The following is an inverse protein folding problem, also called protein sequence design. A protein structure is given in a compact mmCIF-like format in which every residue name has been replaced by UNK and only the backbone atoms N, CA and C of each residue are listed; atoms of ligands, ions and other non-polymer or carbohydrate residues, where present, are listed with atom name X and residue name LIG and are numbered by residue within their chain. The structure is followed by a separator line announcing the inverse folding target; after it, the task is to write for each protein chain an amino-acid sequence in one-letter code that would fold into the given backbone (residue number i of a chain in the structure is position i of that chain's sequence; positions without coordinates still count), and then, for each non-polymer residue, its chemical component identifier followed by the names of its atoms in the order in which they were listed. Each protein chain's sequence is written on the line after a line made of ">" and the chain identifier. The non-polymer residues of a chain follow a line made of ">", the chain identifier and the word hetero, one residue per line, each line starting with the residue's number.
data_IF_526961173291
#
_entry.id   IF_526961173291
#
_cell.length_a   1.000
_cell.length_b   1.000
_cell.length_c   1.000
_cell.angle_alpha   90.00
_cell.angle_beta   90.00
_cell.angle_gamma   90.00
#
_symmetry.space_group_name_H-M   'P 1'
#
loop_
_entity.id
_entity.type
_entity.pdbx_description
1 polymer ?
#
# COMPACT_ATOMS: atom_id res chain seq x y z
N UNK A 1 -3.99 8.49 32.75
CA UNK A 1 -3.70 7.37 32.25
C UNK A 1 -2.95 7.79 30.84
N UNK A 2 -1.81 7.58 30.92
CA UNK A 2 -0.70 8.15 29.68
C UNK A 2 -0.31 6.72 29.22
N UNK A 3 -0.55 5.93 28.22
CA UNK A 3 0.10 4.86 27.63
C UNK A 3 1.68 4.13 27.93
N UNK A 4 1.44 3.31 28.23
CA UNK A 4 3.32 3.15 28.34
C UNK A 4 3.59 2.35 27.10
N UNK A 5 4.95 2.55 26.22
CA UNK A 5 4.72 1.52 25.53
C UNK A 5 6.28 1.21 25.80
N UNK A 6 5.68 -0.30 25.85
CA UNK A 6 6.26 -1.82 25.61
C UNK A 6 7.01 -1.98 24.69
N UNK A 7 8.38 -2.00 24.12
CA UNK A 7 8.89 -2.38 23.01
C UNK A 7 9.45 -3.91 23.44
N UNK A 8 8.70 -5.32 23.10
CA UNK A 8 9.00 -6.31 23.56
C UNK A 8 9.84 -7.31 22.06
N UNK A 9 10.91 -7.61 21.86
CA UNK A 9 11.04 -7.71 20.63
C UNK A 9 11.49 -9.31 20.98
N UNK A 10 10.63 -10.12 20.31
CA UNK A 10 10.48 -11.74 21.06
C UNK A 10 10.92 -12.60 19.82
N UNK A 11 11.95 -13.41 19.75
CA UNK A 11 12.65 -13.94 18.63
C UNK A 11 12.37 -15.58 19.00
N UNK A 12 11.75 -16.17 18.79
CA UNK A 12 11.47 -17.79 18.61
C UNK A 12 13.07 -18.73 18.95
N UNK A 13 12.57 -19.17 19.61
CA UNK A 13 14.22 -20.20 20.09
C UNK A 13 14.99 -21.48 19.16
N UNK A 14 16.32 -21.00 19.16
CA UNK A 14 17.13 -22.24 18.86
C UNK A 14 17.99 -21.93 20.08
N UNK A 15 18.76 -22.64 20.65
CA UNK A 15 19.18 -22.72 21.68
C UNK A 15 20.73 -21.91 21.44
N UNK A 16 20.48 -20.66 21.34
CA UNK A 16 21.97 -19.66 21.72
C UNK A 16 21.72 -19.56 22.96
N UNK A 17 23.42 -19.28 23.52
CA UNK A 17 23.71 -18.06 24.54
C UNK A 17 23.01 -16.73 24.06
N UNK A 18 21.84 -16.50 24.80
CA UNK A 18 21.40 -15.29 24.51
C UNK A 18 21.33 -14.21 24.96
N UNK A 19 22.45 -13.14 24.49
CA UNK A 19 22.42 -11.80 25.18
C UNK A 19 21.15 -11.34 24.89
N UNK A 20 20.86 -10.42 26.48
CA UNK A 20 19.91 -9.73 26.57
C UNK A 20 20.01 -8.27 25.87
N UNK A 21 19.26 -7.20 25.32
CA UNK A 21 19.33 -6.09 25.54
C UNK A 21 18.20 -5.37 25.60
N UNK A 22 17.84 -4.52 27.15
CA UNK A 22 16.89 -3.75 27.22
C UNK A 22 17.54 -2.63 28.02
N UNK A 23 16.40 -1.65 26.88
CA UNK A 23 16.34 0.12 27.34
C UNK A 23 15.59 0.43 27.82
N UNK A 24 15.13 0.69 29.09
CA UNK A 24 14.06 1.17 30.12
C UNK A 24 14.24 2.96 30.49
N UNK A 25 13.40 3.42 29.75
CA UNK A 25 13.40 5.31 29.71
C UNK A 25 12.14 5.83 30.72
N UNK A 26 12.69 6.28 31.71
CA UNK A 26 11.74 7.19 32.63
C UNK A 26 11.86 8.92 32.24
N UNK A 27 10.93 9.83 32.85
CA UNK A 27 10.79 11.27 32.77
C UNK A 27 11.88 11.72 33.41
N UNK A 28 12.98 10.86 33.89
CA UNK A 28 14.35 11.81 34.23
C UNK A 28 15.62 11.00 34.24
N UNK A 29 15.27 9.15 33.46
CA UNK A 29 16.68 8.25 33.42
C UNK A 29 16.54 7.37 32.52
N UNK A 30 17.27 7.51 31.49
CA UNK A 30 17.41 6.04 30.64
C UNK A 30 18.98 5.18 30.93
N UNK A 31 18.51 3.94 31.34
CA UNK A 31 18.82 2.64 31.75
C UNK A 31 19.06 1.75 30.57
N UNK A 32 20.47 1.50 30.04
CA UNK A 32 20.51 0.86 29.12
C UNK A 32 21.28 -0.65 29.70
N UNK A 33 20.79 -2.20 29.41
CA UNK A 33 21.32 -3.03 29.51
C UNK A 33 21.40 -4.00 28.64
N UNK A 34 22.79 -4.41 28.93
CA UNK A 34 23.08 -6.03 28.08
C UNK A 34 23.57 -6.97 29.25
N UNK A 35 23.42 -8.13 28.73
CA UNK A 35 23.59 -9.05 29.51
C UNK A 35 23.72 -10.68 28.83
N UNK A 36 24.90 -11.27 29.21
CA UNK A 36 25.04 -12.75 28.47
C UNK A 36 24.94 -13.86 29.54
N UNK A 37 25.25 -14.86 29.61
CA UNK A 37 26.04 -15.77 30.84
C UNK A 37 27.25 -15.46 31.52
N UNK A 38 28.05 -14.87 31.38
CA UNK A 38 29.47 -14.61 31.50
C UNK A 38 29.30 -12.57 31.63
N UNK A 39 29.00 -12.15 31.04
CA UNK A 39 28.98 -10.47 30.91
C UNK A 39 28.14 -9.93 31.39
N UNK A 40 27.77 -9.09 32.36
CA UNK A 40 26.91 -7.82 31.79
C UNK A 40 27.67 -6.14 31.82
N UNK A 41 26.72 -5.12 31.07
CA UNK A 41 26.99 -4.03 30.99
C UNK A 41 25.82 -3.43 30.95
N UNK A 42 25.52 -2.26 31.86
CA UNK A 42 24.59 -1.75 32.81
C UNK A 42 25.20 0.09 32.65
N UNK A 43 24.08 0.87 31.48
CA UNK A 43 24.88 2.28 31.79
C UNK A 43 23.54 2.96 31.98
N UNK A 44 23.39 3.77 33.00
CA UNK A 44 22.56 4.93 33.71
C UNK A 44 22.68 6.70 33.20
N UNK A 45 22.11 6.98 32.72
CA UNK A 45 22.11 7.96 32.19
C UNK A 45 21.02 9.19 32.41
N UNK A 46 21.26 10.21 32.92
CA UNK A 46 20.02 11.81 33.43
C UNK A 46 20.84 12.84 32.65
N UNK A 47 20.25 13.40 31.91
CA UNK A 47 20.71 14.72 31.35
C UNK A 47 21.50 14.93 30.04
N UNK A 48 22.30 15.88 29.64
CA UNK A 48 22.66 15.79 27.98
C UNK A 48 24.53 16.08 28.47
N UNK A 49 24.86 15.83 27.94
CA UNK A 49 26.61 15.00 27.82
C UNK A 49 27.75 15.53 26.91
N UNK A 50 28.36 15.98 26.90
CA UNK A 50 29.83 16.26 25.97
C UNK A 50 30.85 15.47 26.45
N UNK A 51 31.65 14.69 25.20
CA UNK A 51 32.97 13.78 25.72
C UNK A 51 33.98 14.78 24.57
N UNK A 52 35.08 14.64 25.08
CA UNK A 52 36.31 14.74 24.74
C UNK A 52 36.39 14.42 23.45
N UNK A 53 37.06 14.73 22.39
CA UNK A 53 37.75 14.54 20.85
C UNK A 53 37.99 13.14 20.38
N UNK A 54 38.35 12.27 21.77
CA UNK A 54 38.59 11.07 20.98
C UNK A 54 37.95 9.85 21.85
N UNK A 55 36.29 10.48 22.04
CA UNK A 55 35.69 9.98 22.82
C UNK A 55 35.86 8.71 24.15
N UNK A 56 36.88 9.63 24.75
CA UNK A 56 37.97 8.82 26.04
C UNK A 56 37.89 9.62 27.25
N UNK A 57 36.70 10.73 27.46
CA UNK A 57 36.69 11.31 28.69
C UNK A 57 35.35 11.90 28.60
N UNK A 58 34.86 12.37 29.55
CA UNK A 58 33.88 13.53 29.84
C UNK A 58 33.64 14.68 29.85
N UNK A 59 33.55 15.75 29.23
CA UNK A 59 34.04 16.97 28.95
C UNK A 59 33.09 17.94 29.62
N UNK A 60 31.65 17.62 29.65
CA UNK A 60 30.58 18.61 30.33
C UNK A 60 29.50 17.15 30.34
N UNK A 61 28.53 17.62 31.26
CA UNK A 61 27.17 17.37 31.18
C UNK A 61 26.04 18.71 31.76
N UNK A 62 24.87 18.27 31.31
CA UNK A 62 23.59 19.40 32.20
C UNK A 62 23.85 19.39 33.83
N UNK A 63 23.36 20.35 34.25
CA UNK A 63 23.30 20.52 35.86
C UNK A 63 22.72 19.13 36.72
N UNK A 64 21.57 18.54 36.17
CA UNK A 64 21.03 17.60 36.53
C UNK A 64 22.18 16.32 36.51
N UNK A 65 22.91 16.41 35.53
CA UNK A 65 23.85 15.20 34.94
C UNK A 65 24.13 13.95 35.60
N UNK A 66 23.77 12.87 35.18
CA UNK A 66 24.61 11.45 36.15
C UNK A 66 24.64 10.78 34.65
N UNK A 67 26.07 10.22 35.08
CA UNK A 67 26.27 8.93 34.16
C UNK A 67 27.02 8.08 35.26
N UNK A 68 26.16 6.83 34.57
CA UNK A 68 27.12 5.97 36.02
C UNK A 68 27.61 4.57 34.65
N UNK A 69 28.39 4.03 34.55
CA UNK A 69 28.87 2.62 33.66
C UNK A 69 29.25 1.61 34.36
N UNK A 70 28.56 0.68 34.10
CA UNK A 70 28.96 -0.47 35.00
C UNK A 70 29.35 -1.96 34.16
N UNK A 71 30.43 -2.38 34.19
CA UNK A 71 30.08 -3.81 33.52
C UNK A 71 30.87 -4.50 34.44
N UNK A 72 30.49 -6.02 34.24
CA UNK A 72 31.04 -7.20 34.57
C UNK A 72 31.36 -7.94 33.76
N UNK A 73 32.44 -8.64 33.60
CA UNK A 73 32.98 -9.77 32.64
C UNK A 73 33.78 -10.54 33.53
N UNK A 74 33.43 -11.95 33.40
CA UNK A 74 33.72 -13.13 34.04
C UNK A 74 33.61 -13.04 35.57
N UNK A 75 32.83 -12.18 36.10
CA UNK A 75 33.02 -12.43 37.82
C UNK A 75 33.47 -11.16 38.09
N UNK A 76 34.26 -9.89 37.22
CA UNK A 76 34.85 -9.33 37.36
C UNK A 76 34.17 -7.98 37.49
N UNK A 77 33.67 -6.87 38.25
CA UNK A 77 32.84 -6.34 38.06
C UNK A 77 33.46 -4.70 38.56
N UNK A 78 33.74 -3.70 37.22
CA UNK A 78 33.90 -2.39 37.80
C UNK A 78 32.93 -1.28 37.31
N UNK A 79 32.90 -0.22 37.65
CA UNK A 79 31.74 0.74 37.74
C UNK A 79 32.62 2.21 38.05
N UNK A 80 32.20 3.30 37.03
CA UNK A 80 32.09 4.84 37.19
C UNK A 80 30.99 5.49 37.89
N UNK A 81 30.89 5.87 38.02
CA UNK A 81 30.42 7.31 38.98
C UNK A 81 30.33 8.74 38.03
N UNK A 82 29.75 9.43 37.34
CA UNK A 82 29.83 10.90 36.95
C UNK A 82 28.69 11.74 37.44
N UNK A 83 29.39 12.65 38.45
CA UNK A 83 28.12 13.53 38.67
C UNK A 83 29.18 15.08 38.44
N UNK A 84 27.69 16.06 38.46
CA UNK A 84 28.28 17.19 38.34
C UNK A 84 28.03 17.92 39.60
N UNK A 85 29.14 18.66 40.48
CA UNK A 85 29.23 19.69 41.45
C UNK A 85 29.56 20.96 40.81
N UNK A 86 28.69 21.62 40.48
CA UNK A 86 29.28 23.35 40.46
C UNK A 86 29.57 23.50 39.08
N UNK A 87 30.71 23.85 38.71
CA UNK A 87 31.38 23.67 37.45
C UNK A 87 32.26 22.76 37.15
N UNK A 88 32.35 21.65 37.83
CA UNK A 88 33.33 20.58 38.21
C UNK A 88 32.54 19.11 37.88
N UNK A 89 32.94 17.65 37.43
CA UNK A 89 32.98 16.32 37.15
C UNK A 89 33.56 16.43 38.26
N UNK A 90 32.86 14.99 38.96
CA UNK A 90 33.44 14.27 40.34
C UNK A 90 32.87 13.09 39.78
N UNK A 91 34.10 12.45 39.45
CA UNK A 91 34.27 11.08 38.90
C UNK A 91 34.75 10.31 39.97
N UNK A 92 34.31 9.02 40.25
CA UNK A 92 34.46 7.76 41.24
C UNK A 92 34.03 6.99 40.72
N UNK A 93 35.34 5.46 40.57
CA UNK A 93 35.90 4.62 40.12
C UNK A 93 35.83 3.24 41.16
N UNK A 94 34.99 1.89 41.08
CA UNK A 94 35.09 1.34 42.08
C UNK A 94 35.30 -0.10 41.33
N UNK A 95 36.05 -0.92 42.08
CA UNK A 95 36.56 -2.07 41.55
C UNK A 95 35.40 -3.03 42.85
N UNK A 96 34.31 -4.05 42.25
CA UNK A 96 33.26 -4.11 42.86
C UNK A 96 32.59 -3.80 43.94
N UNK A 97 33.05 -3.39 45.23
CA UNK A 97 32.37 -3.07 46.07
C UNK A 97 33.41 -1.85 46.71
N UNK A 98 34.59 -1.78 46.00
CA UNK A 98 35.67 -0.87 46.75
C UNK A 98 35.86 0.32 45.98
N UNK A 99 35.60 1.69 46.66
CA UNK A 99 35.99 2.74 45.38
C UNK A 99 37.74 2.83 45.55
N UNK A 100 38.31 2.99 43.93
CA UNK A 100 39.40 3.17 43.70
C UNK A 100 39.55 4.57 43.43
N UNK A 101 41.09 5.11 43.43
CA UNK A 101 41.58 6.24 43.15
C UNK A 101 41.03 6.30 41.69
N UNK A 102 39.91 7.50 41.44
CA UNK A 102 40.04 7.80 39.83
C UNK A 102 41.40 7.69 39.16
N UNK A 103 42.55 8.45 39.56
CA UNK A 103 43.70 8.76 39.03
C UNK A 103 44.31 7.53 39.36
N UNK A 104 45.23 7.28 38.63
CA UNK A 104 45.13 6.98 37.13
C UNK A 104 43.97 5.49 36.29
N UNK A 105 44.05 5.00 37.98
CA UNK A 105 43.45 3.84 37.26
C UNK A 105 41.74 3.52 37.02
N UNK A 106 41.32 4.49 37.46
CA UNK A 106 39.72 4.83 36.58
C UNK A 106 39.81 6.12 35.23
N UNK A 107 40.36 6.49 35.65
CA UNK A 107 40.67 7.46 34.32
C UNK A 107 41.29 6.44 32.64
N UNK A 108 42.04 5.46 33.13
CA UNK A 108 42.44 4.61 31.90
C UNK A 108 40.91 3.41 31.94
N UNK A 109 40.93 3.01 32.79
CA UNK A 109 39.50 2.21 32.15
C UNK A 109 38.00 3.35 31.58
N UNK A 110 38.00 4.46 32.23
CA UNK A 110 36.85 5.25 31.15
C UNK A 110 37.12 5.54 29.88
N UNK A 111 38.93 5.71 29.89
CA UNK A 111 39.42 5.75 28.20
C UNK A 111 38.74 4.66 27.13
N UNK A 112 38.93 3.59 27.95
CA UNK A 112 38.73 1.62 27.67
C UNK A 112 36.96 1.60 27.05
N UNK A 113 36.60 2.64 28.23
CA UNK A 113 34.30 1.49 27.76
C UNK A 113 33.90 3.12 27.85
N UNK A 114 34.30 4.23 27.33
CA UNK A 114 33.67 5.09 26.96
C UNK A 114 33.48 4.92 25.19
N UNK A 115 34.73 4.85 24.17
CA UNK A 115 34.22 4.56 22.98
C UNK A 115 33.01 3.69 22.69
N UNK A 116 33.11 2.62 23.72
CA UNK A 116 32.02 1.61 23.34
C UNK A 116 30.24 2.02 23.75
N UNK A 117 30.38 2.42 24.72
CA UNK A 117 29.36 3.32 25.46
C UNK A 117 28.83 4.31 24.58
N UNK A 118 29.43 5.49 23.92
CA UNK A 118 29.04 6.15 23.27
C UNK A 118 28.12 5.24 21.24
N UNK A 119 28.80 4.42 21.13
CA UNK A 119 28.70 3.66 20.07
C UNK A 119 27.64 2.26 20.25
N UNK A 120 27.27 2.46 21.45
CA UNK A 120 26.25 1.58 21.88
C UNK A 120 24.70 1.71 22.51
N UNK A 121 25.22 3.33 22.66
CA UNK A 121 24.04 4.18 23.20
C UNK A 121 24.08 5.52 22.06
N UNK A 122 22.46 6.14 22.71
CA UNK A 122 22.27 7.74 21.92
C UNK A 122 23.12 8.59 23.07
N UNK A 123 24.11 8.39 23.98
CA UNK A 123 24.63 9.02 24.84
C UNK A 123 25.69 10.00 24.12
N UNK A 124 25.72 11.53 24.31
CA UNK A 124 26.59 12.17 23.44
C UNK A 124 26.31 12.41 22.37
N UNK A 125 25.14 11.53 21.95
CA UNK A 125 25.07 11.97 19.80
C UNK A 125 24.97 12.68 19.35
N UNK A 126 24.46 13.53 19.58
CA UNK A 126 24.22 15.02 19.11
C UNK A 126 25.78 15.98 19.25
N UNK A 127 25.94 15.86 20.40
CA UNK A 127 27.76 16.35 20.32
C UNK A 127 28.75 15.89 19.00
N UNK A 128 28.78 14.66 19.41
CA UNK A 128 29.59 13.89 18.59
C UNK A 128 29.34 14.07 17.49
N UNK A 129 27.85 14.02 16.78
CA UNK A 129 27.62 14.43 15.63
C UNK A 129 28.37 15.72 14.97
N UNK A 130 28.04 17.11 15.93
CA UNK A 130 28.34 18.42 15.96
C UNK A 130 29.91 18.35 14.97
N UNK A 131 30.67 17.14 16.36
CA UNK A 131 32.30 17.65 16.09
C UNK A 131 32.43 17.02 14.74
N UNK A 132 31.89 15.66 14.73
CA UNK A 132 32.29 14.78 13.10
C UNK A 132 32.22 15.73 11.87
N UNK A 133 30.79 16.57 12.02
CA UNK A 133 30.44 17.52 10.91
C UNK A 133 31.44 19.00 10.91
N UNK A 134 32.10 19.20 12.33
CA UNK A 134 32.45 20.20 11.94
C UNK A 134 34.16 19.92 11.30
N UNK A 135 34.58 18.79 11.95
CA UNK A 135 35.83 18.28 11.13
C UNK A 135 35.71 17.70 9.76
N UNK A 136 34.95 17.49 9.39
CA UNK A 136 34.85 16.67 8.00
C UNK A 136 33.77 16.39 7.00
N UNK A 137 33.03 17.32 7.73
CA UNK A 137 31.57 17.63 7.03
C UNK A 137 30.69 16.22 7.00
N UNK A 138 29.51 15.90 6.03
CA UNK A 138 29.12 14.75 5.91
C UNK A 138 29.67 13.42 5.63
N UNK A 139 30.88 13.44 5.71
CA UNK A 139 31.68 12.15 5.19
C UNK A 139 32.35 11.46 6.68
N UNK A 140 32.77 12.74 7.03
CA UNK A 140 33.14 12.23 8.64
C UNK A 140 31.81 11.54 9.63
N UNK A 141 30.75 11.99 9.11
CA UNK A 141 29.56 11.91 10.25
C UNK A 141 29.24 10.39 9.69
N UNK A 142 28.90 10.39 8.32
CA UNK A 142 28.48 9.25 7.80
C UNK A 142 29.69 8.02 8.05
N UNK A 143 31.39 8.19 8.41
CA UNK A 143 32.46 7.15 8.79
C UNK A 143 32.02 6.67 9.92
N UNK A 144 31.46 7.79 11.39
CA UNK A 144 30.96 7.20 12.29
C UNK A 144 30.04 6.47 12.61
N UNK A 145 28.58 6.67 11.88
CA UNK A 145 27.51 5.65 11.20
C UNK A 145 28.25 4.45 11.07
N UNK A 146 28.94 3.89 9.76
CA UNK A 146 29.21 2.92 9.46
C UNK A 146 30.37 2.21 10.65
N UNK A 147 30.90 2.75 11.90
CA UNK A 147 31.66 2.07 13.14
C UNK A 147 30.86 1.57 13.96
N UNK A 148 29.25 2.01 14.25
CA UNK A 148 28.59 2.02 15.08
C UNK A 148 27.73 0.21 14.71
N UNK A 149 27.26 -0.59 15.40
CA UNK A 149 26.93 -1.43 15.40
C UNK A 149 24.97 -1.36 15.34
N UNK A 150 24.43 -0.71 16.15
CA UNK A 150 23.40 -0.69 16.42
C UNK A 150 22.05 -0.23 15.20
N UNK A 151 21.44 -0.93 14.72
CA UNK A 151 20.62 -0.16 13.39
C UNK A 151 20.05 1.02 14.05
N UNK A 152 19.44 1.14 15.30
CA UNK A 152 18.33 2.12 16.34
C UNK A 152 19.59 2.78 16.07
N UNK A 153 20.65 3.13 16.56
CA UNK A 153 21.55 4.01 16.93
C UNK A 153 22.06 4.63 15.09
N UNK A 154 22.26 3.47 14.68
CA UNK A 154 22.87 4.13 13.35
C UNK A 154 21.82 5.24 12.56
N UNK A 155 20.14 5.10 12.71
CA UNK A 155 19.05 5.64 12.36
C UNK A 155 19.24 6.76 13.23
N UNK A 156 19.47 7.47 14.57
CA UNK A 156 19.88 7.89 15.19
C UNK A 156 20.54 8.98 15.17
N UNK A 157 21.66 8.77 14.47
CA UNK A 157 23.14 9.31 13.84
C UNK A 157 22.64 10.08 12.45
N UNK A 158 21.90 8.99 11.68
CA UNK A 158 21.66 9.79 9.95
C UNK A 158 20.77 10.67 10.53
N UNK A 159 19.16 10.88 11.11
CA UNK A 159 18.68 11.54 11.42
C UNK A 159 19.33 13.12 12.64
N UNK A 160 20.19 12.88 13.24
CA UNK A 160 21.27 14.16 13.78
C UNK A 160 21.66 14.54 12.38
N UNK A 161 22.78 14.09 11.60
CA UNK A 161 22.95 14.37 10.37
C UNK A 161 22.30 15.47 9.27
N UNK A 162 21.07 14.87 9.75
CA UNK A 162 20.06 15.49 8.15
C UNK A 162 19.31 16.81 9.17
N UNK A 163 19.59 17.26 10.17
CA UNK A 163 19.86 18.44 11.49
C UNK A 163 20.84 19.45 10.83
N UNK A 164 21.65 19.22 10.21
CA UNK A 164 22.90 19.34 10.17
C UNK A 164 22.76 20.18 8.70
N UNK A 165 23.94 21.46 8.07
CA UNK A 165 23.67 21.75 6.79
C UNK A 165 24.42 20.96 5.52
N UNK A 166 23.29 19.87 5.20
CA UNK A 166 24.07 18.57 4.33
C UNK A 166 23.44 19.07 3.48
N UNK A 167 25.12 19.13 2.19
CA UNK A 167 24.28 19.67 1.12
C UNK A 167 23.56 19.03 -0.12
N UNK A 168 22.75 19.06 -1.47
CA UNK A 168 22.16 18.80 -1.89
C UNK A 168 22.65 17.75 -2.64
N UNK A 169 23.75 18.03 -2.88
CA UNK A 169 24.55 17.07 -3.80
C UNK A 169 25.01 15.34 -2.73
N UNK A 170 25.24 15.69 -1.60
CA UNK A 170 25.27 14.74 -0.67
C UNK A 170 24.43 14.09 -0.10
N UNK A 171 22.82 14.09 -1.02
CA UNK A 171 21.56 13.57 -0.17
C UNK A 171 21.67 12.08 -0.46
N UNK A 172 21.91 11.36 -1.75
CA UNK A 172 21.95 10.31 -2.75
C UNK A 172 22.87 9.86 -1.77
N UNK A 173 24.20 10.13 -1.87
CA UNK A 173 25.34 9.34 -0.90
C UNK A 173 24.57 8.98 0.66
N UNK A 174 24.49 9.61 1.26
CA UNK A 174 23.81 9.64 2.51
C UNK A 174 22.64 8.80 2.70
N UNK A 175 21.68 8.61 1.61
CA UNK A 175 20.51 7.77 1.35
C UNK A 175 21.26 6.01 1.23
N UNK A 176 22.07 6.21 0.41
CA UNK A 176 22.93 4.99 0.44
C UNK A 176 23.65 4.42 1.04
N UNK A 177 24.71 4.99 1.66
CA UNK A 177 25.35 4.52 2.66
C UNK A 177 24.94 4.00 4.58
N UNK A 178 23.64 4.84 4.78
CA UNK A 178 22.93 4.77 5.81
C UNK A 178 22.08 3.50 5.27
N UNK A 179 21.16 3.35 4.01
CA UNK A 179 20.70 2.05 4.03
C UNK A 179 21.17 1.17 3.82
N UNK A 180 22.68 0.92 3.38
CA UNK A 180 23.58 -0.13 3.12
C UNK A 180 23.83 -0.10 4.65
N UNK A 181 23.48 0.35 5.68
CA UNK A 181 24.31 0.20 7.08
C UNK A 181 23.38 -0.16 7.78
N UNK A 182 21.93 -0.15 7.64
CA UNK A 182 20.72 -0.33 8.36
C UNK A 182 19.89 -1.68 8.02
N UNK A 183 19.59 -2.45 8.36
CA UNK A 183 19.05 -3.86 8.34
C UNK A 183 17.28 -4.04 8.56
N UNK A 184 17.03 -3.28 9.88
CA UNK A 184 15.99 -2.81 10.19
C UNK A 184 14.44 -2.55 9.35
N UNK A 185 14.06 -2.91 9.00
CA UNK A 185 13.14 -1.76 7.97
C UNK A 185 12.59 -0.81 8.50
N UNK A 186 12.02 -0.81 9.91
CA UNK A 186 11.63 -0.03 10.40
C UNK A 186 12.55 1.28 11.07
N UNK A 187 13.74 1.30 11.44
CA UNK A 187 14.16 2.36 11.48
C UNK A 187 14.80 2.55 10.07
N UNK A 188 14.74 2.36 9.27
CA UNK A 188 15.69 2.55 7.62
C UNK A 188 14.31 3.62 7.34
N UNK A 189 13.06 2.84 7.54
CA UNK A 189 11.81 3.07 7.30
C UNK A 189 11.54 4.96 7.76
N UNK A 190 11.84 4.62 9.04
CA UNK A 190 11.81 5.70 9.97
C UNK A 190 13.06 7.21 9.08
N UNK A 191 13.99 6.69 9.33
CA UNK A 191 14.96 7.53 8.22
C UNK A 191 15.05 8.03 7.10
N UNK A 192 14.65 7.19 6.41
CA UNK A 192 13.66 7.90 4.92
C UNK A 192 12.57 8.76 4.87
N UNK A 193 11.86 8.27 6.08
CA UNK A 193 10.18 9.25 5.71
C UNK A 193 10.43 10.90 6.65
N UNK A 194 11.43 10.76 7.52
CA UNK A 194 11.70 11.64 8.08
C UNK A 194 12.15 12.55 7.34
N UNK A 195 13.28 12.68 6.57
CA UNK A 195 13.78 13.04 5.47
C UNK A 195 13.92 13.48 3.84
N UNK A 196 12.44 12.64 3.65
CA UNK A 196 11.75 13.14 1.94
C UNK A 196 11.60 13.68 1.81
N UNK A 197 11.09 15.21 2.27
CA UNK A 197 11.26 16.54 1.62
C UNK A 197 12.79 17.41 1.11
N UNK A 198 13.45 16.30 1.39
CA UNK A 198 15.19 16.64 0.99
C UNK A 198 15.32 16.31 0.03
N UNK A 199 15.20 14.81 0.22
CA UNK A 199 15.37 13.35 -0.74
C UNK A 199 15.01 13.65 -1.80
N UNK A 200 13.71 13.99 -2.17
CA UNK A 200 13.30 14.09 -3.52
C UNK A 200 13.40 15.25 -4.33
N UNK A 201 14.21 15.97 -3.77
CA UNK A 201 14.63 17.39 -4.33
C UNK A 201 15.43 17.56 -5.49
N UNK A 202 16.61 15.95 -5.73
CA UNK A 202 16.93 15.78 -6.73
C UNK A 202 16.98 14.28 -7.26
N UNK A 203 17.32 14.36 -8.81
CA UNK A 203 16.83 12.95 -9.31
C UNK A 203 17.71 10.96 -8.41
N UNK A 204 18.79 11.78 -8.45
CA UNK A 204 19.75 10.69 -7.76
C UNK A 204 19.35 10.66 -6.28
N UNK A 205 18.52 11.33 -5.36
CA UNK A 205 18.50 11.15 -3.96
C UNK A 205 16.91 10.54 -3.73
N UNK A 206 16.25 11.07 -4.98
CA UNK A 206 14.68 10.08 -4.86
C UNK A 206 15.00 8.71 -5.72
N UNK A 207 16.44 8.37 -6.73
CA UNK A 207 16.05 7.04 -6.79
C UNK A 207 16.80 6.14 -5.97
N UNK A 208 18.05 6.89 -4.87
CA UNK A 208 18.22 6.38 -4.20
C UNK A 208 17.48 6.08 -2.58
N UNK A 209 16.05 6.78 -2.12
CA UNK A 209 15.07 6.26 -1.48
C UNK A 209 14.46 5.22 -2.17
N UNK A 210 14.16 5.22 -3.39
CA UNK A 210 13.25 3.87 -4.29
C UNK A 210 14.25 3.04 -3.88
N UNK A 211 15.42 2.72 -4.32
CA UNK A 211 16.18 1.96 -4.16
C UNK A 211 16.41 1.00 -2.84
N UNK A 212 16.41 1.94 -1.85
CA UNK A 212 16.82 1.69 -0.20
C UNK A 212 15.05 0.58 0.05
N UNK A 213 14.27 1.43 -0.59
CA UNK A 213 13.06 1.06 -0.04
C UNK A 213 12.45 -0.52 -0.61
N UNK A 214 13.24 -0.73 -2.31
CA UNK A 214 12.81 -1.89 -2.91
C UNK A 214 13.66 -2.98 -2.00
N UNK A 215 14.50 -2.56 -1.26
CA UNK A 215 15.20 -3.94 -0.36
C UNK A 215 15.11 -4.70 0.66
N UNK A 216 13.81 -4.06 1.66
CA UNK A 216 13.16 -3.64 2.36
C UNK A 216 12.74 -5.02 2.54
N UNK A 217 12.39 -5.70 3.44
CA UNK A 217 11.51 -6.89 3.66
C UNK A 217 10.53 -6.88 3.44
N UNK A 218 10.15 -5.95 4.52
CA UNK A 218 8.47 -5.48 4.80
C UNK A 218 7.69 -4.77 4.08
N UNK A 219 6.60 -5.30 3.26
CA UNK A 219 6.01 -4.55 2.67
C UNK A 219 5.27 -3.82 2.87
N UNK A 220 4.88 -3.44 4.63
CA UNK A 220 4.24 -2.28 5.36
C UNK A 220 5.14 -1.68 5.52
N UNK A 221 6.21 -1.48 5.43
CA UNK A 221 7.29 -0.56 5.62
C UNK A 221 7.48 0.31 4.76
N UNK A 222 7.63 -0.57 3.24
CA UNK A 222 7.83 -0.19 1.79
C UNK A 222 6.34 0.68 1.63
N UNK A 223 5.02 0.31 2.08
CA UNK A 223 4.68 1.10 1.44
C UNK A 223 4.06 2.42 2.15
N UNK A 224 4.66 2.33 3.38
CA UNK A 224 4.93 3.87 4.06
C UNK A 224 5.57 5.02 3.35
N UNK A 225 7.10 4.14 2.75
CA UNK A 225 7.55 5.26 2.36
C UNK A 225 7.10 5.99 1.57
N UNK A 226 6.83 4.71 0.43
CA UNK A 226 6.23 5.33 -0.91
C UNK A 226 4.79 5.71 -0.97
N UNK A 227 3.81 5.78 -0.10
CA UNK A 227 3.26 6.93 0.02
C UNK A 227 3.21 8.34 0.77
N UNK A 228 4.40 8.06 1.84
CA UNK A 228 4.64 9.52 2.22
C UNK A 228 5.51 10.01 0.94
N UNK A 229 6.69 9.69 0.07
CA UNK A 229 7.11 9.84 -0.90
C UNK A 229 6.15 10.67 -1.50
N UNK A 230 4.62 10.04 -2.21
CA UNK A 230 3.61 10.74 -2.95
C UNK A 230 3.36 12.22 -2.24
N UNK A 231 2.98 11.60 -1.31
CA UNK A 231 2.40 12.81 -0.43
C UNK A 231 3.54 14.34 -0.22
N UNK A 232 5.09 13.77 0.09
CA UNK A 232 5.72 15.27 -0.13
C UNK A 232 6.23 16.43 -1.13
N UNK A 233 5.51 15.71 -2.28
CA UNK A 233 5.75 16.54 -3.38
C UNK A 233 4.45 16.23 -4.88
N UNK A 234 4.60 17.31 -5.41
CA UNK A 234 3.35 17.15 -6.67
C UNK A 234 3.19 16.19 -7.28
N UNK A 235 2.28 15.38 -7.48
CA UNK A 235 2.10 14.15 -8.43
C UNK A 235 2.49 14.48 -9.90
N UNK A 236 4.25 14.06 -9.78
CA UNK A 236 4.84 14.71 -11.48
C UNK A 236 4.64 13.19 -11.93
N UNK A 237 4.31 12.89 -13.13
CA UNK A 237 4.55 11.53 -13.78
C UNK A 237 5.82 10.76 -13.64
N UNK A 238 6.96 11.75 -13.90
CA UNK A 238 7.94 10.63 -13.42
C UNK A 238 8.59 10.12 -12.12
N UNK A 239 7.59 11.27 -11.02
CA UNK A 239 8.07 10.66 -9.91
C UNK A 239 6.67 9.87 -9.49
N UNK A 240 5.51 9.48 -10.12
CA UNK A 240 4.50 8.54 -9.71
C UNK A 240 5.16 7.41 -10.29
N UNK A 241 5.86 7.25 -11.66
CA UNK A 241 6.12 5.87 -12.34
C UNK A 241 7.46 5.39 -11.13
N UNK A 242 8.15 6.02 -10.79
CA UNK A 242 9.25 5.94 -9.79
C UNK A 242 8.75 5.22 -8.86
N UNK A 243 7.34 5.66 -8.12
CA UNK A 243 6.94 4.71 -6.90
C UNK A 243 6.32 4.03 -7.31
N UNK A 244 5.83 4.11 -8.56
CA UNK A 244 4.63 2.32 -9.17
C UNK A 244 5.08 1.73 -9.59
N UNK A 245 6.85 2.04 -9.97
CA UNK A 245 7.68 0.53 -10.00
C UNK A 245 8.34 -0.11 -9.15
N UNK A 246 8.63 0.88 -7.50
CA UNK A 246 8.50 0.24 -6.09
C UNK A 246 7.52 -0.73 -5.48
N UNK A 247 6.39 -0.16 -5.57
CA UNK A 247 4.89 -0.53 -5.72
C UNK A 247 5.02 -1.52 -6.32
N UNK A 248 4.93 -2.03 -7.24
CA UNK A 248 4.79 -3.41 -7.96
C UNK A 248 5.89 -4.08 -7.39
N UNK A 249 7.11 -4.18 -6.93
CA UNK A 249 7.49 -4.86 -5.99
C UNK A 249 7.50 -5.50 -4.44
N UNK A 250 6.37 -4.70 -4.15
CA UNK A 250 5.50 -4.94 -3.00
C UNK A 250 5.26 -6.92 -3.17
N UNK A 251 5.64 -7.75 -2.29
CA UNK A 251 4.50 -8.69 -2.33
C UNK A 251 2.94 -8.93 -2.75
N UNK A 252 2.51 -8.02 -1.06
CA UNK A 252 1.14 -8.53 -0.49
C UNK A 252 0.18 -7.40 -1.74
N UNK A 253 -0.52 -8.12 -2.20
CA UNK A 253 -1.84 -7.67 -3.43
C UNK A 253 -1.86 -6.34 -2.38
N UNK A 254 -2.53 -6.20 -0.76
CA UNK A 254 -3.27 -5.39 0.16
C UNK A 254 -2.60 -4.50 0.16
N UNK A 255 -1.38 -4.32 0.32
CA UNK A 255 -0.18 -3.34 0.13
C UNK A 255 -0.19 -2.77 -0.97
N UNK A 256 -0.08 -3.08 -2.56
CA UNK A 256 -0.36 -2.69 -3.65
C UNK A 256 -1.44 -1.81 -3.74
N UNK A 257 -2.72 -2.27 -3.60
CA UNK A 257 -3.84 -1.80 -3.38
C UNK A 257 -3.77 -0.34 -2.48
N UNK A 258 -3.42 -0.68 -1.19
CA UNK A 258 -3.27 0.73 -0.23
C UNK A 258 -2.80 1.70 -0.62
N UNK A 259 -1.31 1.37 -1.75
CA UNK A 259 -0.22 2.77 -2.23
C UNK A 259 -1.00 2.91 -3.47
N UNK A 260 -1.84 2.49 -4.15
CA UNK A 260 -2.55 2.86 -5.65
C UNK A 260 -4.01 3.79 -4.87
N UNK A 261 -5.00 3.47 -3.96
CA UNK A 261 -6.07 3.84 -3.49
C UNK A 261 -5.97 5.04 -2.82
N UNK A 262 -4.42 5.27 -2.16
CA UNK A 262 -3.66 6.45 -1.30
C UNK A 262 -3.79 6.86 -3.08
N UNK A 263 -2.68 6.97 -3.83
CA UNK A 263 -2.70 7.89 -4.94
C UNK A 263 -4.00 8.36 -5.46
N UNK A 264 -4.52 7.78 -5.59
CA UNK A 264 -6.13 8.07 -6.67
C UNK A 264 -7.06 8.60 -5.75
N UNK A 265 -6.77 9.33 -4.50
CA UNK A 265 -7.19 10.19 -3.79
C UNK A 265 -6.98 11.38 -3.98
N UNK A 266 -5.79 12.07 -4.12
CA UNK A 266 -4.64 12.91 -4.28
C UNK A 266 -6.20 13.81 -5.32
N UNK A 267 -5.97 15.10 -5.82
CA UNK A 267 -7.13 15.92 -6.46
C UNK A 267 -6.29 16.18 -7.66
N UNK A 268 -5.30 16.46 -7.91
CA UNK A 268 -3.94 16.38 -9.38
C UNK A 268 -3.72 15.58 -9.76
N UNK A 269 -4.49 14.57 -10.33
CA UNK A 269 -4.04 13.12 -11.05
C UNK A 269 -4.24 13.85 -12.47
N UNK A 270 -3.61 13.67 -13.71
CA UNK A 270 -3.47 13.62 -14.97
C UNK A 270 -3.72 12.25 -15.40
N UNK A 271 -4.48 12.59 -16.37
CA UNK A 271 -4.86 10.97 -17.15
C UNK A 271 -3.79 10.18 -17.62
N UNK A 272 -2.64 10.30 -17.94
CA UNK A 272 -1.50 10.09 -18.50
C UNK A 272 -1.01 8.84 -16.39
N UNK A 273 -1.16 10.18 -15.21
CA UNK A 273 -0.85 9.02 -14.23
C UNK A 273 -2.17 8.08 -13.57
N UNK A 274 -3.28 8.46 -14.12
CA UNK A 274 -4.21 7.57 -13.67
C UNK A 274 -4.17 6.33 -14.74
N UNK A 275 -3.54 6.19 -16.23
CA UNK A 275 -3.33 5.31 -17.07
C UNK A 275 -2.15 4.07 -16.49
N UNK A 276 -1.35 4.97 -15.87
CA UNK A 276 -0.07 4.63 -15.09
C UNK A 276 -0.36 3.43 -13.85
N UNK A 277 -0.82 4.05 -12.98
CA UNK A 277 -1.68 3.39 -12.08
C UNK A 277 -2.68 2.02 -12.28
N UNK A 278 -3.74 2.32 -13.56
CA UNK A 278 -4.75 1.05 -14.03
C UNK A 278 -3.51 0.41 -14.56
N UNK A 279 -2.16 0.49 -15.43
CA UNK A 279 -1.38 -0.10 -15.75
C UNK A 279 -0.94 -1.40 -14.44
N UNK A 280 -0.45 -0.74 -14.08
CA UNK A 280 0.13 -1.47 -12.34
C UNK A 280 -0.71 -2.23 -11.55
N UNK A 281 -2.13 -2.04 -11.85
CA UNK A 281 -3.05 -3.30 -11.21
C UNK A 281 -2.92 -4.54 -11.88
N UNK A 282 -1.91 -4.87 -13.04
CA UNK A 282 -1.45 -6.15 -13.47
C UNK A 282 -0.61 -6.86 -12.83
N UNK A 283 0.27 -6.23 -11.58
CA UNK A 283 0.98 -6.68 -10.64
C UNK A 283 -0.20 -7.18 -9.56
N UNK A 284 -0.95 -6.70 -9.34
CA UNK A 284 -2.37 -7.66 -8.07
C UNK A 284 -2.47 -8.67 -8.59
N UNK A 285 -2.50 -9.79 -8.00
CA UNK A 285 -3.03 -11.41 -8.26
C UNK A 285 -4.58 -11.51 -8.05
N UNK A 286 -4.76 -10.87 -6.82
CA UNK A 286 -5.91 -11.08 -6.29
C UNK A 286 -7.04 -10.28 -7.17
N UNK A 287 -7.98 -10.90 -7.81
CA UNK A 287 -8.94 -10.66 -8.43
C UNK A 287 -9.91 -9.40 -7.23
N UNK A 288 -9.97 -9.72 -5.75
CA UNK A 288 -10.37 -8.77 -5.24
C UNK A 288 -9.90 -7.75 -5.23
N UNK A 289 -8.37 -7.52 -4.83
CA UNK A 289 -7.52 -6.54 -4.76
C UNK A 289 -7.63 -5.42 -5.56
N UNK A 290 -7.40 -6.66 -7.42
CA UNK A 290 -7.71 -5.58 -8.22
C UNK A 290 -8.99 -4.94 -8.71
N UNK A 291 -9.84 -5.12 -8.26
CA UNK A 291 -11.34 -5.19 -8.64
C UNK A 291 -11.20 -3.61 -7.59
N UNK A 292 -10.87 -3.67 -6.48
CA UNK A 292 -10.63 -2.23 -5.33
C UNK A 292 -10.20 -1.17 -6.00
N UNK A 293 -9.03 -1.42 -6.86
CA UNK A 293 -8.40 -0.59 -7.53
C UNK A 293 -9.12 0.21 -8.72
N UNK A 294 -9.10 -0.95 -9.65
CA UNK A 294 -9.87 -0.06 -10.99
C UNK A 294 -11.58 0.25 -10.29
N UNK A 295 -12.26 -0.13 -9.56
CA UNK A 295 -13.56 0.36 -9.04
C UNK A 295 -13.26 2.07 -8.49
N UNK A 296 -12.27 2.17 -7.36
CA UNK A 296 -11.65 3.66 -7.60
C UNK A 296 -11.14 4.56 -8.16
N UNK A 297 -10.61 3.99 -9.47
CA UNK A 297 -9.99 4.60 -10.60
C UNK A 297 -11.27 5.22 -11.45
N UNK A 298 -12.42 4.04 -11.55
CA UNK A 298 -13.74 4.83 -12.08
C UNK A 298 -14.84 5.44 -11.80
N UNK A 299 -14.02 6.04 -10.30
CA UNK A 299 -14.88 7.19 -9.41
C UNK A 299 -14.67 8.22 -10.02
N UNK A 300 -13.48 8.65 -11.19
CA UNK A 300 -12.95 9.59 -11.58
C UNK A 300 -13.16 9.47 -13.10
N UNK A 301 -13.49 10.83 -13.66
CA UNK A 301 -13.51 10.81 -14.72
C UNK A 301 -12.48 10.35 -15.87
N UNK A 302 -12.20 9.19 -16.90
CA UNK A 302 -11.52 8.94 -17.47
C UNK A 302 -11.19 9.30 -18.82
N UNK A 303 -9.94 9.24 -19.62
CA UNK A 303 -10.33 9.47 -20.88
C UNK A 303 -10.80 8.59 -21.65
N UNK A 304 -10.90 8.26 -22.50
CA UNK A 304 -10.92 7.00 -23.63
C UNK A 304 -9.99 6.57 -23.66
N UNK A 305 -8.31 6.04 -23.30
CA UNK A 305 -7.43 5.72 -23.41
C UNK A 305 -7.26 5.17 -21.87
N UNK A 306 -7.38 5.78 -20.61
CA UNK A 306 -7.46 5.39 -19.65
C UNK A 306 -8.56 4.11 -19.49
N UNK A 307 -10.15 4.67 -20.07
CA UNK A 307 -10.98 3.35 -19.50
C UNK A 307 -11.15 2.28 -20.65
N UNK A 308 -10.30 2.58 -21.83
CA UNK A 308 -9.65 0.99 -22.40
C UNK A 308 -8.52 0.16 -21.74
N UNK A 309 -8.06 0.89 -21.39
CA UNK A 309 -7.01 -0.08 -19.55
C UNK A 309 -7.88 -0.32 -19.09
N UNK A 310 -8.99 -0.04 -18.71
CA UNK A 310 -9.39 -0.77 -17.46
C UNK A 310 -10.17 -1.79 -18.23
N UNK A 311 -10.75 -1.86 -19.59
CA UNK A 311 -11.34 -2.99 -20.04
C UNK A 311 -10.61 -4.35 -20.04
N UNK A 312 -9.09 -3.55 -20.52
CA UNK A 312 -8.19 -4.43 -20.74
C UNK A 312 -7.59 -5.19 -19.19
N UNK A 313 -7.52 -4.84 -18.58
CA UNK A 313 -7.23 -5.42 -16.86
C UNK A 313 -8.59 -5.50 -16.23
N UNK A 314 -9.65 -5.26 -16.66
CA UNK A 314 -10.89 -6.63 -16.11
C UNK A 314 -10.88 -7.75 -17.21
N UNK A 315 -10.57 -8.20 -18.61
CA UNK A 315 -10.15 -8.92 -18.91
C UNK A 315 -9.40 -9.81 -18.11
N UNK A 316 -8.36 -9.58 -17.25
CA UNK A 316 -7.56 -10.83 -16.71
C UNK A 316 -8.08 -10.94 -15.32
N UNK A 317 -9.10 -10.72 -14.97
CA UNK A 317 -9.73 -10.92 -13.75
C UNK A 317 -10.14 -12.31 -14.13
N UNK A 318 -10.27 -13.43 -12.93
CA UNK A 318 -10.47 -14.34 -13.12
C UNK A 318 -11.55 -14.69 -12.55
N UNK A 319 -12.52 -14.51 -11.60
CA UNK A 319 -13.77 -14.63 -10.79
C UNK A 319 -14.89 -13.59 -11.63
N UNK A 320 -15.74 -14.13 -12.18
CA UNK A 320 -16.85 -13.69 -12.84
C UNK A 320 -17.79 -12.69 -12.23
N UNK A 321 -17.56 -12.74 -10.49
CA UNK A 321 -18.18 -11.69 -9.28
C UNK A 321 -17.53 -10.49 -9.75
N UNK A 322 -15.95 -10.47 -9.50
CA UNK A 322 -14.92 -9.37 -9.59
C UNK A 322 -15.12 -8.60 -10.78
N UNK A 323 -14.66 -9.50 -12.00
CA UNK A 323 -15.24 -9.49 -13.39
C UNK A 323 -16.07 -8.36 -13.21
N UNK A 324 -17.42 -8.73 -13.08
CA UNK A 324 -18.95 -8.29 -13.48
C UNK A 324 -18.90 -6.93 -12.64
N UNK A 325 -18.23 -6.75 -11.59
CA UNK A 325 -18.03 -5.77 -10.26
C UNK A 325 -17.70 -4.52 -11.33
N UNK A 326 -16.21 -4.54 -11.82
CA UNK A 326 -15.99 -3.84 -12.25
C UNK A 326 -16.42 -3.23 -13.54
N UNK A 327 -16.75 -4.35 -14.66
CA UNK A 327 -17.71 -3.82 -15.65
C UNK A 327 -18.83 -2.72 -15.25
N UNK A 328 -19.90 -3.20 -14.71
CA UNK A 328 -20.76 -2.75 -13.95
C UNK A 328 -20.04 -1.10 -13.38
N UNK A 329 -19.38 -1.20 -12.73
CA UNK A 329 -18.91 0.42 -12.51
C UNK A 329 -18.46 1.21 -13.19
N UNK A 330 -18.16 0.69 -14.97
CA UNK A 330 -17.70 1.66 -15.87
C UNK A 330 -19.05 1.84 -16.28
N UNK A 331 -20.07 1.20 -15.96
CA UNK A 331 -21.89 1.37 -16.68
C UNK A 331 -22.27 2.50 -15.59
N UNK A 332 -21.81 3.00 -14.39
CA UNK A 332 -22.15 3.71 -14.19
C UNK A 332 -22.35 5.30 -14.84
N UNK A 333 -21.68 5.38 -15.59
CA UNK A 333 -21.63 6.78 -16.43
C UNK A 333 -22.18 6.55 -17.34
N UNK A 334 -22.47 7.39 -18.49
CA UNK A 334 -23.01 7.21 -19.90
C UNK A 334 -21.79 7.03 -20.81
N UNK A 335 -22.55 5.41 -21.36
CA UNK A 335 -20.73 4.92 -22.59
C UNK A 335 -21.63 5.44 -23.61
N UNK A 336 -20.16 4.83 -24.34
CA UNK A 336 -20.59 5.37 -26.03
C UNK A 336 -20.53 3.93 -26.44
N UNK A 337 -20.85 3.63 -27.76
CA UNK A 337 -21.50 2.57 -28.43
C UNK A 337 -19.95 1.51 -28.54
N UNK A 338 -18.91 2.23 -29.08
CA UNK A 338 -17.58 1.65 -28.95
C UNK A 338 -17.52 0.84 -28.08
N UNK A 339 -17.59 1.73 -26.44
CA UNK A 339 -17.51 1.26 -25.56
C UNK A 339 -18.57 -0.27 -25.21
N UNK A 340 -19.53 -0.08 -25.27
CA UNK A 340 -20.76 -1.14 -24.98
C UNK A 340 -20.01 -2.12 -25.82
N UNK A 341 -19.39 -1.96 -26.72
CA UNK A 341 -18.53 -3.37 -27.70
C UNK A 341 -17.56 -3.99 -27.40
N UNK A 342 -16.94 -3.39 -26.41
CA UNK A 342 -15.62 -3.85 -25.63
C UNK A 342 -16.19 -4.09 -24.28
N UNK A 343 -17.31 -4.01 -23.63
CA UNK A 343 -17.96 -4.46 -22.63
C UNK A 343 -18.29 -5.80 -22.99
N UNK A 344 -18.91 -5.91 -23.98
CA UNK A 344 -20.13 -7.05 -24.53
C UNK A 344 -18.97 -8.06 -24.68
N UNK A 345 -17.64 -7.71 -25.36
CA UNK A 345 -16.95 -8.68 -25.65
C UNK A 345 -15.81 -9.27 -24.35
N UNK A 346 -15.91 -8.37 -23.53
CA UNK A 346 -15.46 -8.94 -22.16
C UNK A 346 -16.54 -9.97 -20.79
N UNK A 347 -17.75 -9.45 -21.77
CA UNK A 347 -19.15 -10.17 -21.16
C UNK A 347 -18.93 -11.64 -21.51
N UNK A 348 -18.57 -11.98 -22.74
CA UNK A 348 -17.88 -12.88 -23.13
C UNK A 348 -17.33 -14.42 -22.03
N UNK A 349 -16.90 -13.95 -21.42
CA UNK A 349 -15.63 -14.39 -20.65
C UNK A 349 -16.42 -14.11 -19.02
N UNK A 350 -17.22 -14.34 -18.58
CA UNK A 350 -17.75 -14.62 -17.63
C UNK A 350 -18.73 -15.95 -18.09
N UNK A 351 -18.57 -16.40 -17.22
CA UNK A 351 -18.85 -18.14 -17.31
C UNK A 351 -20.22 -18.14 -16.52
N UNK A 352 -20.58 -17.12 -15.53
CA UNK A 352 -22.35 -17.30 -14.74
C UNK A 352 -22.79 -16.56 -15.55
N UNK A 353 -23.71 -17.69 -15.71
CA UNK A 353 -25.43 -16.73 -16.49
C UNK A 353 -25.90 -15.64 -15.68
N UNK A 354 -25.56 -16.15 -14.31
CA UNK A 354 -26.01 -15.19 -13.09
C UNK A 354 -25.56 -14.27 -13.26
N UNK A 355 -24.45 -13.81 -13.18
CA UNK A 355 -23.25 -12.68 -13.43
C UNK A 355 -23.58 -12.04 -14.43
N UNK A 356 -23.42 -12.66 -16.04
CA UNK A 356 -23.87 -12.11 -16.95
C UNK A 356 -25.34 -11.57 -17.10
N UNK A 357 -26.08 -12.04 -16.28
CA UNK A 357 -27.49 -11.46 -16.30
C UNK A 357 -27.32 -10.15 -15.35
N UNK A 358 -26.76 -9.99 -14.51
CA UNK A 358 -26.88 -8.91 -13.46
C UNK A 358 -25.85 -7.07 -14.29
N UNK A 359 -25.11 -7.74 -15.22
CA UNK A 359 -24.40 -6.73 -15.49
C UNK A 359 -25.56 -6.62 -17.12
N UNK A 360 -25.86 -7.65 -17.57
CA UNK A 360 -26.55 -7.00 -18.87
C UNK A 360 -27.83 -6.23 -18.05
N UNK A 361 -28.74 -6.28 -17.12
CA UNK A 361 -29.51 -5.35 -16.96
C UNK A 361 -29.36 -4.61 -16.43
N UNK A 362 -28.02 -4.71 -15.57
CA UNK A 362 -27.32 -2.88 -14.98
C UNK A 362 -27.41 -2.27 -16.30
N UNK A 363 -26.77 -2.56 -17.52
CA UNK A 363 -26.26 -1.99 -19.32
C UNK A 363 -27.85 -1.35 -19.38
N UNK A 364 -29.08 -2.18 -19.28
CA UNK A 364 -30.55 -1.77 -19.51
C UNK A 364 -30.71 -0.49 -18.44
N UNK A 365 -31.08 -0.61 -17.43
CA UNK A 365 -31.50 0.09 -16.49
C UNK A 365 -30.61 1.61 -16.29
N UNK A 366 -29.56 1.60 -16.84
CA UNK A 366 -28.33 2.59 -16.38
C UNK A 366 -27.92 3.66 -18.02
N UNK A 367 -28.46 2.65 -18.83
CA UNK A 367 -27.58 3.45 -19.94
C UNK A 367 -28.88 3.35 -21.36
N UNK A 368 -29.26 4.29 -22.33
CA UNK A 368 -30.01 4.49 -23.41
C UNK A 368 -29.00 4.39 -24.60
N UNK A 369 -29.62 3.62 -25.43
CA UNK A 369 -28.82 3.06 -26.67
C UNK A 369 -29.64 3.33 -27.65
N UNK A 370 -28.95 3.18 -28.44
CA UNK A 370 -29.81 3.06 -30.17
C UNK A 370 -30.17 1.91 -30.39
N UNK A 371 -31.05 1.58 -31.67
CA UNK A 371 -31.58 0.35 -31.93
C UNK A 371 -30.78 -0.58 -31.99
N UNK A 372 -29.48 -0.32 -32.91
CA UNK A 372 -28.40 -1.11 -33.31
C UNK A 372 -27.90 -1.73 -31.91
N UNK A 373 -27.65 -0.60 -30.93
CA UNK A 373 -26.70 -1.31 -29.64
C UNK A 373 -27.46 -1.73 -28.71
N UNK A 374 -28.71 -1.48 -28.75
CA UNK A 374 -29.91 -2.06 -28.00
C UNK A 374 -29.99 -3.71 -28.70
N UNK A 375 -29.95 -4.02 -29.63
CA UNK A 375 -29.87 -5.85 -30.61
C UNK A 375 -28.80 -6.08 -30.32
N UNK A 376 -27.35 -5.35 -29.55
CA UNK A 376 -26.42 -6.16 -29.05
C UNK A 376 -26.37 -6.91 -27.83
N UNK A 377 -27.08 -5.52 -27.01
CA UNK A 377 -27.21 -6.26 -25.60
C UNK A 377 -28.70 -7.27 -25.87
N UNK A 378 -29.81 -7.25 -26.48
CA UNK A 378 -30.20 -8.41 -26.33
C UNK A 378 -29.67 -9.68 -27.10
N UNK A 379 -29.02 -10.21 -28.37
CA UNK A 379 -27.87 -10.98 -28.85
C UNK A 379 -27.23 -11.28 -27.53
N UNK A 380 -26.68 -10.59 -26.79
CA UNK A 380 -25.68 -11.30 -25.86
C UNK A 380 -26.39 -11.91 -24.84
N UNK A 381 -27.49 -11.78 -24.19
CA UNK A 381 -28.51 -12.27 -23.57
C UNK A 381 -28.56 -13.42 -24.35
N UNK A 382 -29.29 -13.47 -25.72
CA UNK A 382 -29.53 -14.50 -26.50
C UNK A 382 -28.32 -15.88 -26.03
N UNK A 383 -27.36 -15.43 -26.02
CA UNK A 383 -25.53 -16.39 -26.16
C UNK A 383 -25.85 -17.02 -24.34
N UNK A 384 -26.92 -16.78 -23.80
CA UNK A 384 -26.21 -17.22 -22.69
C UNK A 384 -27.08 -18.51 -22.37
N UNK A 385 -26.30 -19.41 -21.26
CA UNK A 385 -26.84 -21.22 -21.48
C UNK A 385 -28.06 -21.15 -20.86
N UNK A 386 -28.92 -20.43 -19.74
CA UNK A 386 -29.86 -20.99 -19.40
C UNK A 386 -31.26 -19.61 -19.59
N UNK A 387 -32.53 -20.61 -19.42
CA UNK A 387 -33.08 -20.16 -20.24
C UNK A 387 -34.27 -19.31 -18.90
N UNK A 388 -33.69 -19.51 -17.62
CA UNK A 388 -34.39 -18.82 -16.84
C UNK A 388 -33.54 -17.16 -16.55
N UNK A 389 -32.45 -17.37 -16.49
CA UNK A 389 -31.44 -15.89 -17.09
C UNK A 389 -32.02 -15.12 -18.14
N UNK A 390 -31.59 -15.78 -19.18
CA UNK A 390 -32.61 -15.18 -20.72
C UNK A 390 -33.66 -14.84 -20.51
N UNK A 391 -34.46 -14.98 -19.70
CA UNK A 391 -36.20 -14.48 -19.47
C UNK A 391 -35.79 -13.62 -18.53
N UNK A 392 -35.44 -13.31 -17.43
CA UNK A 392 -34.79 -12.14 -16.64
C UNK A 392 -34.06 -11.22 -17.86
N UNK A 393 -33.22 -11.18 -18.80
CA UNK A 393 -32.62 -10.16 -19.43
C UNK A 393 -34.05 -9.76 -20.19
N UNK A 394 -34.71 -10.39 -20.96
CA UNK A 394 -35.54 -9.92 -22.13
C UNK A 394 -36.38 -9.43 -21.49
N UNK A 395 -36.96 -9.28 -20.11
CA UNK A 395 -37.97 -9.09 -19.42
C UNK A 395 -37.19 -7.59 -19.17
N UNK A 396 -36.30 -7.45 -18.62
CA UNK A 396 -35.49 -6.23 -18.13
C UNK A 396 -36.16 -5.48 -19.59
N UNK A 397 -35.49 -5.92 -20.80
CA UNK A 397 -35.06 -4.95 -21.79
C UNK A 397 -36.59 -4.68 -22.29
N UNK A 398 -37.58 -5.26 -22.09
CA UNK A 398 -39.39 -4.94 -22.14
C UNK A 398 -40.00 -3.52 -21.41
N UNK A 399 -38.77 -3.61 -20.11
CA UNK A 399 -39.01 -2.78 -19.04
C UNK A 399 -38.72 -1.39 -18.86
N UNK A 400 -37.70 -1.10 -20.01
CA UNK A 400 -37.57 -0.18 -20.61
C UNK A 400 -38.40 1.00 -21.65
N UNK A 401 -38.22 2.49 -21.36
CA UNK A 401 -39.93 3.46 -21.51
C UNK A 401 -39.34 3.68 -23.00
N UNK A 402 -38.33 3.41 -23.72
CA UNK A 402 -37.84 3.91 -25.10
C UNK A 402 -38.15 2.68 -26.07
N UNK A 403 -39.09 2.04 -26.07
CA UNK A 403 -39.12 1.11 -26.68
C UNK A 403 -39.69 1.51 -27.96
N UNK A 404 -39.00 0.94 -29.22
CA UNK A 404 -40.14 1.34 -30.54
C UNK A 404 -40.14 -0.50 -31.29
N UNK A 405 -40.93 0.05 -31.95
CA UNK A 405 -40.95 -1.34 -33.44
C UNK A 405 -39.55 -2.41 -33.24
N UNK A 406 -38.83 -1.78 -34.01
CA UNK A 406 -37.53 -2.05 -34.01
C UNK A 406 -37.09 -3.10 -33.02
N UNK A 407 -37.08 -2.47 -31.64
CA UNK A 407 -36.09 -3.02 -30.47
C UNK A 407 -37.00 -4.07 -29.72
N UNK A 408 -38.63 -4.13 -30.27
CA UNK A 408 -39.21 -5.08 -30.17
C UNK A 408 -39.23 -6.39 -30.90
N UNK A 409 -39.43 -6.18 -32.29
CA UNK A 409 -38.75 -7.11 -32.95
C UNK A 409 -37.38 -7.53 -32.27
N UNK A 410 -35.92 -6.65 -32.14
CA UNK A 410 -34.99 -7.59 -31.75
C UNK A 410 -35.24 -8.67 -30.70
N UNK A 411 -35.81 -8.23 -29.36
CA UNK A 411 -36.27 -9.11 -28.17
C UNK A 411 -37.31 -10.48 -28.73
N UNK A 412 -38.50 -10.14 -29.80
CA UNK A 412 -39.07 -11.02 -30.00
C UNK A 412 -38.13 -12.56 -30.77
N UNK A 413 -37.25 -12.05 -31.91
CA UNK A 413 -36.43 -12.80 -32.51
C UNK A 413 -35.02 -13.30 -31.59
N UNK A 414 -34.50 -12.65 -30.41
CA UNK A 414 -34.02 -13.05 -29.58
C UNK A 414 -34.24 -13.93 -28.54
N UNK A 415 -35.46 -13.91 -28.24
CA UNK A 415 -36.33 -15.39 -27.32
C UNK A 415 -36.45 -16.52 -28.20
N UNK A 416 -36.01 -16.49 -29.57
CA UNK A 416 -36.20 -18.15 -30.49
C UNK A 416 -34.61 -18.80 -29.70
N UNK A 417 -34.26 -18.20 -28.88
CA UNK A 417 -32.76 -18.89 -28.43
C UNK A 417 -33.36 -19.71 -27.00
N UNK A 418 -34.89 -19.39 -26.13
CA UNK A 418 -35.29 -20.25 -25.15
C UNK A 418 -35.80 -20.99 -25.13
N UNK A 419 -34.99 -22.11 -25.31
CA UNK A 419 -35.59 -23.45 -25.05
C UNK A 419 -37.07 -23.89 -24.23
N UNK A 420 -37.17 -23.70 -23.19
CA UNK A 420 -38.05 -24.14 -22.49
C UNK A 420 -39.23 -23.28 -22.63
N UNK A 421 -40.34 -23.98 -22.59
CA UNK A 421 -41.92 -23.85 -23.44
C UNK A 421 -42.12 -21.92 -22.53
N UNK A 422 -42.07 -22.81 -21.20
CA UNK A 422 -42.34 -21.82 -19.77
C UNK A 422 -41.85 -20.56 -19.99
N UNK A 423 -40.76 -20.72 -19.98
CA UNK A 423 -40.03 -19.39 -19.65
C UNK A 423 -40.59 -18.53 -21.68
N UNK A 424 -40.70 -19.33 -22.49
CA UNK A 424 -40.93 -18.47 -23.67
C UNK A 424 -41.71 -17.75 -23.38
N UNK A 425 -42.96 -18.50 -23.04
CA UNK A 425 -44.63 -18.18 -22.69
C UNK A 425 -44.39 -17.18 -21.74
N UNK A 426 -43.98 -17.18 -20.82
CA UNK A 426 -43.42 -15.74 -19.97
C UNK A 426 -43.34 -14.44 -20.41
N UNK A 427 -41.97 -14.58 -21.59
CA UNK A 427 -41.35 -13.46 -22.20
C UNK A 427 -42.80 -12.77 -23.30
N UNK A 428 -43.01 -13.52 -24.32
CA UNK A 428 -44.09 -13.51 -24.85
C UNK A 428 -45.30 -13.02 -24.14
N UNK A 429 -45.57 -13.37 -22.82
CA UNK A 429 -46.88 -12.97 -22.40
C UNK A 429 -46.55 -11.59 -21.83
N UNK A 430 -45.30 -10.78 -21.35
CA UNK A 430 -44.78 -9.78 -21.22
C UNK A 430 -44.96 -8.76 -22.18
N UNK A 431 -44.46 -9.63 -23.61
CA UNK A 431 -44.49 -8.52 -24.70
C UNK A 431 -45.35 -8.11 -25.56
N UNK A 432 -46.72 -9.08 -25.23
CA UNK A 432 -47.65 -9.32 -25.99
C UNK A 432 -48.85 -7.67 -25.88
N UNK A 433 -48.96 -6.84 -24.58
CA UNK A 433 -49.81 -6.12 -25.03
C UNK A 433 -49.28 -4.60 -26.03
N UNK A 434 -47.59 -4.74 -25.97
CA UNK A 434 -46.75 -3.89 -27.06
C UNK A 434 -47.38 -4.16 -28.53
N UNK A 435 -47.18 -5.72 -28.87
CA UNK A 435 -47.41 -6.35 -30.27
C UNK A 435 -48.59 -6.13 -30.41
N UNK A 436 -49.75 -5.89 -29.51
CA UNK A 436 -51.52 -5.56 -29.91
C UNK A 436 -51.36 -4.66 -30.74
N UNK A 437 -50.81 -3.53 -30.21
CA UNK A 437 -51.19 -2.43 -30.61
C UNK A 437 -50.11 -1.78 -31.82
N UNK A 438 -49.14 -2.63 -32.55
CA UNK A 438 -48.00 -2.53 -33.25
C UNK A 438 -48.46 -3.26 -34.96
N UNK A 439 -47.63 -3.09 -35.52
CA UNK A 439 -47.53 -3.34 -36.87
C UNK A 439 -48.02 -4.57 -37.34
N UNK A 440 -48.82 -4.99 -38.56
CA UNK A 440 -48.44 -6.38 -38.65
C UNK A 440 -47.18 -7.31 -39.08
N UNK A 441 -46.05 -6.25 -38.91
CA UNK A 441 -45.22 -7.34 -39.01
C UNK A 441 -44.51 -7.23 -37.67
N UNK A 442 -44.57 -6.57 -36.64
CA UNK A 442 -44.74 -6.80 -35.43
C UNK A 442 -45.01 -8.12 -35.02
N UNK A 443 -46.38 -8.29 -35.43
CA UNK A 443 -47.61 -9.52 -34.74
C UNK A 443 -47.07 -11.12 -35.16
N UNK A 444 -46.24 -10.24 -36.92
CA UNK A 444 -45.99 -11.86 -37.41
C UNK A 444 -44.27 -12.65 -36.78
N UNK A 445 -43.97 -11.39 -36.25
CA UNK A 445 -42.56 -12.00 -35.51
C UNK A 445 -42.72 -12.06 -33.95
N UNK A 446 -43.59 -11.87 -33.71
CA UNK A 446 -44.47 -12.52 -32.21
C UNK A 446 -45.03 -13.76 -32.45
N UNK A 447 -45.79 -14.20 -33.17
CA UNK A 447 -46.56 -15.42 -33.87
C UNK A 447 -45.04 -16.65 -34.44
N UNK A 448 -44.13 -15.73 -35.01
CA UNK A 448 -42.99 -17.11 -35.16
C UNK A 448 -41.86 -17.27 -33.96
N UNK A 449 -41.90 -16.40 -32.94
CA UNK A 449 -41.86 -16.53 -31.62
C UNK A 449 -42.23 -17.35 -30.85
N UNK A 450 -43.20 -17.37 -31.06
CA UNK A 450 -44.51 -18.40 -30.15
C UNK A 450 -44.43 -19.78 -31.08
N UNK A 451 -44.19 -19.78 -32.30
CA UNK A 451 -44.25 -21.24 -33.12
C UNK A 451 -43.05 -22.22 -32.67
N UNK A 452 -42.43 -21.96 -32.00
CA UNK A 452 -41.43 -22.53 -31.29
C UNK A 452 -41.83 -23.37 -29.57
N UNK A 453 -42.69 -23.16 -29.23
CA UNK A 453 -43.38 -23.61 -28.25
C UNK A 453 -44.11 -25.15 -28.46
N UNK A 454 -43.48 -25.90 -28.04
CA UNK A 454 -44.03 -27.19 -28.24
C UNK A 454 -45.23 -28.03 -27.19
N UNK A 455 -45.32 -27.11 -25.99
CA UNK A 455 -46.70 -27.65 -25.24
C UNK A 455 -47.90 -26.29 -25.73
N UNK A 456 -48.72 -27.24 -26.53
CA UNK A 456 -49.73 -26.79 -26.45
C UNK A 456 -50.83 -25.90 -25.47
N UNK A 457 -50.90 -26.17 -24.14
CA UNK A 457 -51.00 -25.28 -23.43
C UNK A 457 -50.61 -23.97 -23.28
N UNK A 458 -48.92 -24.07 -23.46
CA UNK A 458 -48.03 -23.29 -23.44
C UNK A 458 -48.42 -21.84 -24.74
N UNK A 459 -48.36 -22.93 -25.67
CA UNK A 459 -48.49 -22.09 -26.97
C UNK A 459 -49.90 -21.06 -27.23
N UNK A 460 -50.83 -21.74 -27.04
CA UNK A 460 -52.25 -21.25 -26.50
C UNK A 460 -52.27 -20.29 -25.73
N UNK A 461 -51.47 -20.18 -24.53
CA UNK A 461 -51.27 -19.03 -24.03
C UNK A 461 -50.27 -17.97 -24.55
N UNK A 462 -49.68 -17.89 -24.86
CA UNK A 462 -48.84 -16.95 -25.59
C UNK A 462 -50.12 -16.51 -26.69
N UNK A 463 -50.68 -17.01 -27.07
CA UNK A 463 -51.93 -17.16 -28.58
C UNK A 463 -52.96 -16.03 -27.89
N UNK A 464 -53.35 -16.27 -26.70
CA UNK A 464 -54.12 -15.68 -26.27
C UNK A 464 -54.16 -14.48 -25.90
N UNK A 465 -52.63 -14.59 -25.12
CA UNK A 465 -51.87 -12.88 -24.59
C UNK A 465 -52.10 -12.18 -26.15
N UNK A 466 -51.77 -12.46 -27.29
CA UNK A 466 -51.61 -11.70 -28.34
C UNK A 466 -53.12 -11.43 -28.98
N UNK A 467 -54.19 -11.97 -28.37
CA UNK A 467 -55.79 -11.83 -29.27
C UNK A 467 -56.04 -10.81 -27.90
N UNK A 468 -55.89 -11.12 -26.75
CA UNK A 468 -56.48 -10.15 -25.56
C UNK A 468 -56.08 -8.75 -25.59
#
# INVERSE_FOLDING_TARGET
>A
MKRILLFVLTGLAWVAYGQSETVYSNNSKTTYRTSDAFNSFNIEVRGTFEVTDDDRDVKSMSHDGYLEITKTSFGSRRSIKITREGNSLIKRYYEGRTEINFDPEGRKWLAEVLPEVVRTTTIAAESRVNRFFEKGGTAAVLSEIEAIKSDHIKSHYARLLMKKPVLEKDYAQVVTKVSGGINSDHYLSEFLQSNLDKFLRSKEASEAVFTATNKMGSDHYKTQVIQEALRAQPATLEGVRAALVSASKINSDHYKTEVLTSLLRQNNLTDAIISEMINTTKSINSDHYRTVVLTKALDRELSATSYQRVVESAKDINSDHYKTQVIRSMARNTIDEKVLREILTASRSINSDHYRTELLTSLFDRQNFSDAAFKQLVESGADMGSDHYKTQVFKTALDKSDLNETKLVAILQATKSINSDHYLTEVLSSVAPRVRSGSDGLKQAYREAARKISSETYYGRAMRALDR
#
